data_IF_650181116247
#
_entry.id   IF_650181116247
#
_cell.length_a   1.000
_cell.length_b   1.000
_cell.length_c   1.000
_cell.angle_alpha   90.00
_cell.angle_beta   90.00
_cell.angle_gamma   90.00
#
_symmetry.space_group_name_H-M   'P 1'
#
loop_
_entity.id
_entity.type
_entity.pdbx_description
1 polymer ?
#
# COMPACT_ATOMS: atom_id res chain seq x y z
N UNK A 1 -37.77 47.74 49.70
CA UNK A 1 -37.93 46.64 49.07
C UNK A 1 -37.66 46.16 47.43
N UNK A 2 -37.08 46.29 47.00
CA UNK A 2 -36.97 45.94 45.09
C UNK A 2 -35.58 45.92 44.78
N UNK A 3 -34.52 45.82 45.56
CA UNK A 3 -33.09 45.45 44.78
C UNK A 3 -32.16 44.18 44.72
N UNK A 4 -33.68 43.55 45.72
CA UNK A 4 -32.85 41.68 45.69
C UNK A 4 -33.18 41.24 45.08
N UNK A 5 -34.12 40.83 44.12
CA UNK A 5 -34.93 40.19 42.78
C UNK A 5 -34.32 40.04 42.18
N UNK A 6 -33.46 41.21 41.24
CA UNK A 6 -32.50 41.40 39.62
C UNK A 6 -31.25 40.65 39.87
N UNK A 7 -30.72 40.37 41.05
CA UNK A 7 -29.35 39.48 40.71
C UNK A 7 -29.82 37.70 41.16
N UNK A 8 -30.60 37.32 41.45
CA UNK A 8 -30.81 36.26 41.54
C UNK A 8 -31.24 35.17 40.28
N UNK A 9 -31.96 36.13 39.22
CA UNK A 9 -32.48 35.74 37.76
C UNK A 9 -31.25 35.61 37.24
N UNK A 10 -30.27 36.43 37.32
CA UNK A 10 -28.90 36.83 36.29
C UNK A 10 -28.03 35.36 36.98
N UNK A 11 -27.59 34.49 38.04
CA UNK A 11 -26.78 33.81 38.41
C UNK A 11 -27.76 32.08 37.44
N UNK A 12 -28.80 32.04 37.49
CA UNK A 12 -29.07 30.77 37.32
C UNK A 12 -29.09 30.47 35.45
N UNK A 13 -29.31 32.16 34.90
CA UNK A 13 -28.87 32.17 33.16
C UNK A 13 -27.49 31.83 33.38
N UNK A 14 -26.47 32.15 34.23
CA UNK A 14 -25.04 32.14 33.86
C UNK A 14 -24.70 30.79 33.95
N UNK A 15 -25.23 30.08 35.08
CA UNK A 15 -25.15 28.66 35.67
C UNK A 15 -25.46 27.73 34.06
N UNK A 16 -26.45 27.89 33.72
CA UNK A 16 -27.19 27.17 32.59
C UNK A 16 -26.20 27.37 31.33
N UNK A 17 -25.76 28.33 30.71
CA UNK A 17 -24.90 28.85 30.06
C UNK A 17 -23.22 27.84 30.19
N UNK A 18 -23.02 27.98 31.59
CA UNK A 18 -21.64 27.61 31.67
C UNK A 18 -22.00 26.01 31.06
N UNK A 19 -23.07 25.39 32.00
CA UNK A 19 -23.30 23.80 31.66
C UNK A 19 -23.83 23.41 30.45
N UNK A 20 -24.45 24.47 29.44
CA UNK A 20 -24.21 24.11 28.09
C UNK A 20 -22.98 24.34 27.07
N UNK A 21 -22.34 25.35 27.48
CA UNK A 21 -20.95 25.14 26.94
C UNK A 21 -20.04 23.92 27.33
N UNK A 22 -20.18 23.34 28.58
CA UNK A 22 -19.52 22.42 28.86
C UNK A 22 -19.92 20.71 28.15
N UNK A 23 -21.01 21.14 28.00
CA UNK A 23 -21.79 19.84 27.17
C UNK A 23 -21.10 19.52 25.52
N UNK A 24 -21.41 21.33 24.96
CA UNK A 24 -21.02 21.30 23.73
C UNK A 24 -19.27 20.90 23.30
N UNK A 25 -18.68 21.40 24.45
CA UNK A 25 -17.05 20.79 24.38
C UNK A 25 -16.97 19.76 24.58
N UNK A 26 -17.31 18.95 25.43
CA UNK A 26 -17.52 17.56 25.39
C UNK A 26 -18.47 16.56 24.59
N UNK A 27 -18.96 17.14 23.68
CA UNK A 27 -19.41 16.47 22.60
C UNK A 27 -18.58 16.66 20.94
N UNK A 28 -18.21 17.83 21.18
CA UNK A 28 -16.70 18.33 20.69
C UNK A 28 -15.80 17.35 20.24
N UNK A 29 -15.22 17.30 21.85
CA UNK A 29 -13.93 16.39 22.37
C UNK A 29 -14.23 14.72 21.82
N UNK A 30 -15.72 14.31 22.29
CA UNK A 30 -15.76 13.19 21.90
C UNK A 30 -16.18 12.83 20.52
N UNK A 31 -16.30 13.62 19.70
CA UNK A 31 -16.39 13.67 18.28
C UNK A 31 -14.76 13.78 17.63
N UNK A 32 -14.18 14.39 17.92
CA UNK A 32 -12.42 14.50 17.81
C UNK A 32 -12.28 12.88 18.00
N UNK A 33 -12.40 12.90 19.17
CA UNK A 33 -11.73 11.41 19.38
C UNK A 33 -12.26 10.06 18.67
N UNK A 34 -13.69 10.30 18.76
CA UNK A 34 -14.32 8.97 17.96
C UNK A 34 -13.51 9.31 16.35
N UNK A 35 -13.40 10.16 16.02
CA UNK A 35 -13.11 10.58 14.47
C UNK A 35 -11.25 10.10 14.31
N UNK A 36 -11.07 10.43 14.95
CA UNK A 36 -9.23 9.88 14.89
C UNK A 36 -9.25 8.72 15.66
N UNK A 37 -9.90 8.11 16.44
CA UNK A 37 -10.26 6.88 17.02
C UNK A 37 -10.45 5.87 16.22
N UNK A 38 -11.30 6.34 15.09
CA UNK A 38 -12.09 5.44 13.77
C UNK A 38 -10.73 5.38 12.55
N UNK A 39 -9.76 6.47 12.44
CA UNK A 39 -8.97 6.41 11.95
C UNK A 39 -7.63 5.32 12.45
N UNK A 40 -7.59 5.44 13.72
CA UNK A 40 -6.73 4.42 14.46
C UNK A 40 -6.92 3.07 14.28
N UNK A 41 -8.42 3.05 13.79
CA UNK A 41 -9.37 1.45 14.22
C UNK A 41 -9.62 0.81 12.52
N UNK A 42 -9.63 1.82 11.17
CA UNK A 42 -8.88 1.86 10.16
C UNK A 42 -8.24 0.36 10.09
N UNK A 43 -8.45 -0.77 10.24
CA UNK A 43 -7.42 -1.95 10.12
C UNK A 43 -6.62 -1.47 8.81
N UNK A 44 -5.36 -1.09 8.99
CA UNK A 44 -3.88 -0.79 8.04
C UNK A 44 -4.22 -2.61 8.07
N UNK A 45 -4.55 -2.91 7.17
CA UNK A 45 -4.29 -4.91 6.89
C UNK A 45 -3.29 -5.22 7.25
N UNK A 46 -2.76 -5.12 8.68
CA UNK A 46 -2.06 -6.11 9.14
C UNK A 46 -2.11 -7.11 9.93
N UNK A 47 -1.89 -8.02 8.72
CA UNK A 47 -2.28 -9.67 8.74
C UNK A 47 -0.68 -9.61 9.12
N UNK A 48 -0.82 -10.55 10.35
CA UNK A 48 0.85 -10.60 10.49
C UNK A 48 1.32 -12.04 10.15
N UNK A 49 2.50 -11.76 8.89
CA UNK A 49 3.74 -12.59 9.33
C UNK A 49 4.24 -12.02 7.71
N UNK A 50 5.35 -11.29 7.94
CA UNK A 50 6.20 -10.92 7.06
C UNK A 50 5.62 -9.62 6.04
N UNK A 51 6.10 -8.34 6.08
CA UNK A 51 5.59 -7.62 5.14
C UNK A 51 5.47 -7.79 3.78
N UNK A 52 4.82 -9.04 3.09
CA UNK A 52 4.87 -9.10 1.89
C UNK A 52 3.41 -9.39 1.21
N UNK A 53 3.38 -8.92 0.64
CA UNK A 53 2.40 -8.37 -0.11
C UNK A 53 2.53 -9.12 -1.90
N UNK A 54 1.34 -9.62 -2.12
CA UNK A 54 1.72 -10.94 -3.53
C UNK A 54 0.32 -10.53 -4.02
N UNK A 55 0.47 -10.39 -5.54
CA UNK A 55 -0.97 -10.01 -6.65
C UNK A 55 -0.67 -11.03 -7.46
N UNK A 56 -1.39 -11.69 -8.14
CA UNK A 56 -1.69 -13.21 -8.59
C UNK A 56 -1.89 -12.35 -10.27
N UNK A 57 -1.51 -12.82 -11.32
CA UNK A 57 -1.95 -12.24 -12.65
C UNK A 57 -1.91 -14.10 -13.81
N UNK A 58 -2.51 -14.41 -13.61
CA UNK A 58 -2.92 -15.81 -14.38
C UNK A 58 -2.54 -15.10 -15.78
N UNK A 59 -1.95 -16.12 -16.67
CA UNK A 59 -1.80 -16.47 -17.58
C UNK A 59 -3.31 -16.18 -18.53
N UNK A 60 -3.80 -16.14 -20.19
CA UNK A 60 -5.08 -16.03 -20.43
C UNK A 60 -5.30 -17.58 -20.16
N UNK A 61 -4.51 -18.57 -20.80
CA UNK A 61 -4.89 -19.63 -20.93
C UNK A 61 -4.77 -20.44 -19.15
N UNK A 62 -4.60 -19.82 -18.32
CA UNK A 62 -4.48 -20.70 -16.76
C UNK A 62 -3.01 -21.12 -16.54
N UNK A 63 -2.55 -20.92 -17.60
CA UNK A 63 -1.26 -22.59 -17.17
C UNK A 63 0.19 -21.99 -16.64
N UNK A 64 -0.02 -20.44 -16.82
CA UNK A 64 0.94 -20.07 -16.04
C UNK A 64 0.80 -18.71 -15.25
N UNK A 65 1.17 -18.24 -14.06
CA UNK A 65 0.94 -17.47 -13.13
C UNK A 65 2.25 -16.48 -12.88
N UNK A 66 1.76 -15.23 -13.42
CA UNK A 66 2.93 -14.48 -13.18
C UNK A 66 2.36 -13.41 -11.59
N UNK A 67 3.31 -13.32 -10.64
CA UNK A 67 2.99 -13.07 -9.14
C UNK A 67 4.31 -11.81 -9.07
N UNK A 68 3.31 -10.99 -9.04
CA UNK A 68 4.08 -9.67 -8.40
C UNK A 68 4.29 -9.56 -6.47
N UNK A 69 5.53 -9.94 -6.41
CA UNK A 69 5.63 -9.99 -4.88
C UNK A 69 6.41 -8.57 -4.32
N UNK A 70 6.05 -7.72 -3.33
CA UNK A 70 6.78 -6.70 -2.78
C UNK A 70 6.80 -6.72 -1.29
N UNK A 71 8.07 -6.35 -1.21
CA UNK A 71 8.72 -6.27 0.15
C UNK A 71 8.82 -4.72 1.00
N UNK A 72 8.37 -4.27 1.44
CA UNK A 72 8.05 -3.05 1.97
C UNK A 72 8.59 -3.04 3.83
N UNK A 73 9.76 -2.37 4.21
CA UNK A 73 9.86 -2.60 5.58
C UNK A 73 11.20 -1.69 6.51
N UNK A 74 12.16 -1.89 6.78
CA UNK A 74 12.79 -0.67 7.33
C UNK A 74 12.29 -0.04 8.04
N UNK A 75 12.61 0.54 9.83
CA UNK A 75 12.16 1.64 10.42
C UNK A 75 11.95 2.97 9.69
N UNK A 76 11.74 4.03 10.45
CA UNK A 76 12.40 5.53 9.87
C UNK A 76 14.12 5.70 9.81
N UNK A 77 15.01 4.77 9.67
CA UNK A 77 16.39 5.33 9.72
C UNK A 77 16.78 4.55 8.62
N UNK A 78 16.28 3.45 7.76
CA UNK A 78 16.11 2.71 6.90
C UNK A 78 15.28 2.12 5.95
N UNK A 79 14.59 2.62 5.82
CA UNK A 79 13.26 1.78 5.22
C UNK A 79 13.81 1.13 3.79
N UNK A 80 13.63 0.05 3.13
CA UNK A 80 13.59 -0.36 2.15
C UNK A 80 12.29 -1.22 1.31
N UNK A 81 12.68 -1.21 -0.49
CA UNK A 81 11.40 -1.73 -0.65
C UNK A 81 11.72 -2.49 -1.79
N UNK A 82 11.36 -3.67 -2.19
CA UNK A 82 11.58 -3.68 -2.82
C UNK A 82 10.86 -5.30 -3.94
N UNK A 83 10.43 -4.84 -5.04
CA UNK A 83 9.60 -5.51 -5.98
C UNK A 83 10.24 -6.18 -6.44
N UNK A 84 9.31 -7.64 -6.75
CA UNK A 84 9.74 -9.12 -7.55
C UNK A 84 8.73 -9.40 -8.65
N UNK A 85 9.31 -9.64 -9.70
CA UNK A 85 8.22 -10.50 -10.50
C UNK A 85 8.66 -12.36 -10.35
N UNK A 86 7.87 -12.84 -10.44
CA UNK A 86 8.24 -14.28 -10.69
C UNK A 86 7.04 -14.85 -11.92
N UNK A 87 7.57 -15.90 -12.68
CA UNK A 87 6.67 -16.71 -13.62
C UNK A 87 6.47 -17.98 -13.04
N UNK A 88 5.74 -18.81 -13.09
CA UNK A 88 5.76 -19.99 -13.04
C UNK A 88 5.30 -20.88 -13.73
N UNK A 89 4.62 -22.10 -13.65
CA UNK A 89 3.68 -22.75 -13.93
C UNK A 89 2.66 -23.25 -12.86
N UNK A 90 1.41 -22.93 -13.16
CA UNK A 90 0.03 -22.99 -12.33
C UNK A 90 -0.08 -24.13 -11.37
N UNK A 91 0.64 -24.44 -11.57
CA UNK A 91 0.34 -26.26 -10.20
C UNK A 91 1.80 -25.92 -9.67
N UNK A 92 2.34 -25.25 -9.60
CA UNK A 92 3.51 -24.74 -8.73
C UNK A 92 3.35 -24.10 -7.50
N UNK A 93 3.01 -24.10 -6.68
CA UNK A 93 2.89 -23.51 -5.25
C UNK A 93 3.70 -22.01 -4.79
N UNK A 94 3.15 -21.12 -4.64
CA UNK A 94 3.64 -20.21 -4.86
C UNK A 94 4.73 -19.55 -3.74
N UNK A 95 4.13 -20.24 -2.28
CA UNK A 95 5.05 -20.26 -1.18
C UNK A 95 6.38 -20.79 -1.54
N UNK A 96 6.45 -21.95 -2.43
CA UNK A 96 7.68 -22.48 -2.95
C UNK A 96 8.28 -21.79 -4.26
N UNK A 97 7.52 -20.89 -5.03
CA UNK A 97 8.28 -20.20 -5.81
C UNK A 97 9.49 -18.79 -5.42
N UNK A 98 8.48 -18.62 -4.47
CA UNK A 98 9.30 -17.57 -3.71
C UNK A 98 10.38 -17.70 -3.30
N UNK A 99 10.16 -18.74 -2.78
CA UNK A 99 11.55 -19.33 -2.04
C UNK A 99 12.96 -19.46 -3.11
N UNK A 100 12.89 -19.38 -4.40
CA UNK A 100 13.57 -19.78 -5.60
C UNK A 100 13.62 -19.23 -6.53
N UNK A 101 14.78 -18.79 -6.51
CA UNK A 101 14.79 -17.12 -7.43
C UNK A 101 15.87 -17.40 -8.92
N UNK A 102 14.96 -18.91 -9.15
CA UNK A 102 15.17 -19.36 -10.54
C UNK A 102 13.69 -18.39 -11.26
N UNK A 103 12.64 -18.63 -10.85
CA UNK A 103 11.30 -17.75 -10.78
C UNK A 103 11.53 -16.22 -11.23
N UNK A 104 12.53 -15.91 -10.54
CA UNK A 104 12.74 -14.51 -10.81
C UNK A 104 12.68 -13.85 -12.20
N UNK A 105 12.16 -12.84 -12.70
CA UNK A 105 12.22 -12.75 -13.91
C UNK A 105 12.59 -10.96 -13.68
N UNK A 106 11.96 -10.03 -12.54
CA UNK A 106 12.34 -8.77 -12.33
C UNK A 106 12.07 -8.47 -11.03
N UNK A 107 13.35 -7.94 -10.54
CA UNK A 107 13.69 -7.43 -9.08
C UNK A 107 14.32 -5.90 -9.17
N UNK A 108 13.58 -4.72 -8.76
CA UNK A 108 13.89 -3.63 -7.36
C UNK A 108 13.48 -3.44 -7.04
N UNK A 109 14.00 -1.61 -6.59
CA UNK A 109 13.50 -1.14 -5.59
C UNK A 109 12.10 -0.53 -5.91
N UNK A 110 11.28 -0.42 -4.87
CA UNK A 110 9.81 -0.05 -5.38
C UNK A 110 9.80 1.60 -5.42
N UNK A 111 8.87 1.60 -6.74
CA UNK A 111 8.94 3.03 -7.48
C UNK A 111 7.53 3.41 -8.19
N UNK A 112 7.07 4.63 -8.31
CA UNK A 112 6.26 5.20 -8.90
C UNK A 112 6.46 5.89 -9.93
N UNK A 113 5.05 5.70 -10.90
CA UNK A 113 5.30 6.27 -12.60
C UNK A 113 4.57 7.88 -12.39
N UNK A 114 4.72 8.44 -13.66
CA UNK A 114 4.49 9.91 -13.17
C UNK A 114 3.05 10.15 -12.98
N UNK A 115 2.14 9.35 -13.01
CA UNK A 115 1.01 9.56 -12.79
C UNK A 115 0.25 9.09 -11.55
N UNK A 116 1.49 8.75 -10.66
CA UNK A 116 1.54 8.14 -9.33
C UNK A 116 0.69 7.14 -9.09
N UNK A 117 0.44 6.17 -10.05
CA UNK A 117 0.47 4.49 -10.43
C UNK A 117 1.39 3.53 -9.35
N UNK A 118 1.50 2.42 -9.06
CA UNK A 118 2.51 1.56 -8.60
C UNK A 118 3.06 1.07 -9.77
N UNK A 119 4.55 1.23 -9.55
CA UNK A 119 5.26 0.44 -10.79
C UNK A 119 6.07 -1.15 -9.81
N UNK A 120 6.10 -2.20 -10.74
CA UNK A 120 5.98 -2.57 -12.20
C UNK A 120 4.41 -2.89 -12.23
N UNK A 121 3.66 -2.27 -13.61
CA UNK A 121 2.87 -2.99 -14.46
C UNK A 121 2.82 -4.17 -14.74
N UNK A 122 1.71 -4.94 -14.98
CA UNK A 122 2.10 -6.87 -15.65
C UNK A 122 1.06 -7.22 -16.28
N UNK A 123 0.97 -7.08 -17.79
CA UNK A 123 0.17 -7.34 -18.58
C UNK A 123 0.44 -8.41 -18.89
N UNK A 124 -0.60 -9.70 -19.20
CA UNK A 124 -0.21 -10.38 -20.53
C UNK A 124 -0.63 -9.87 -22.10
N UNK A 125 0.30 -10.35 -23.16
CA UNK A 125 0.00 -9.94 -23.98
C UNK A 125 -0.12 -11.14 -25.20
N UNK A 126 0.06 -12.43 -24.62
CA UNK A 126 -0.42 -13.40 -25.00
C UNK A 126 -0.25 -14.81 -24.19
N UNK A 127 -0.99 -15.88 -24.42
CA UNK A 127 -0.70 -17.23 -23.42
C UNK A 127 0.99 -17.58 -23.14
N UNK A 128 1.94 -16.98 -24.10
CA UNK A 128 3.33 -17.00 -24.27
C UNK A 128 4.33 -15.60 -23.83
N UNK A 129 3.50 -14.95 -23.58
CA UNK A 129 4.18 -13.19 -23.97
C UNK A 129 3.64 -12.33 -22.72
N UNK A 130 4.55 -11.94 -21.67
CA UNK A 130 4.13 -11.45 -20.40
C UNK A 130 4.92 -10.08 -20.59
N UNK A 131 4.28 -8.67 -20.56
CA UNK A 131 4.98 -7.31 -20.46
C UNK A 131 5.13 -6.91 -19.48
N UNK A 132 5.82 -6.18 -18.81
CA UNK A 132 6.44 -5.79 -17.88
C UNK A 132 6.73 -4.25 -17.73
N UNK A 133 6.11 -2.94 -17.58
CA UNK A 133 6.06 -2.24 -17.91
C UNK A 133 6.98 -1.42 -16.23
N UNK A 134 7.82 -0.27 -16.58
CA UNK A 134 8.34 0.16 -14.92
C UNK A 134 9.16 1.40 -15.11
N UNK A 135 8.60 1.84 -13.75
CA UNK A 135 9.07 3.37 -13.75
C UNK A 135 10.54 3.73 -13.67
N UNK A 136 11.52 4.75 -14.24
CA UNK A 136 12.79 4.50 -14.08
C UNK A 136 12.74 5.79 -13.50
N UNK A 137 12.28 6.12 -11.98
CA UNK A 137 12.61 7.49 -11.75
C UNK A 137 13.58 8.55 -12.08
N UNK A 138 13.32 9.21 -12.77
CA UNK A 138 14.99 9.91 -12.65
C UNK A 138 15.71 11.20 -12.21
N UNK A 139 14.55 11.20 -10.94
CA UNK A 139 15.11 12.47 -10.19
C UNK A 139 15.82 11.83 -9.32
N UNK A 140 16.09 10.72 -8.85
CA UNK A 140 17.48 10.23 -7.96
C UNK A 140 18.67 10.46 -8.09
N UNK A 141 19.52 10.63 -7.59
CA UNK A 141 21.05 11.13 -7.59
C UNK A 141 21.00 9.72 -7.72
N UNK A 142 21.02 8.44 -7.38
CA UNK A 142 21.64 7.08 -7.37
C UNK A 142 21.48 6.19 -8.06
N UNK A 143 21.98 5.45 -8.88
CA UNK A 143 21.77 4.79 -10.15
C UNK A 143 21.08 3.27 -9.23
N UNK A 144 19.91 2.88 -9.64
CA UNK A 144 19.14 1.52 -9.37
C UNK A 144 19.88 0.60 -9.93
N UNK A 145 20.23 -0.65 -9.11
CA UNK A 145 19.90 -1.81 -9.66
C UNK A 145 19.05 -2.79 -10.19
N UNK A 146 18.53 -2.96 -11.44
CA UNK A 146 17.36 -3.77 -11.79
C UNK A 146 17.75 -4.93 -12.55
N UNK A 147 17.03 -6.03 -11.89
CA UNK A 147 17.57 -7.37 -12.35
C UNK A 147 16.37 -7.98 -13.32
N UNK A 148 16.89 -8.11 -14.76
CA UNK A 148 15.75 -8.29 -15.55
C UNK A 148 16.19 -9.62 -16.28
N UNK A 149 15.15 -10.43 -16.63
CA UNK A 149 15.55 -11.80 -17.72
C UNK A 149 14.43 -11.82 -18.17
N UNK A 150 14.51 -11.96 -19.76
CA UNK A 150 14.33 -12.39 -20.67
C UNK A 150 12.84 -13.16 -21.16
N UNK A 151 13.41 -14.43 -20.21
CA UNK A 151 12.62 -15.47 -20.21
C UNK A 151 12.38 -16.04 -19.19
N UNK A 152 11.20 -17.20 -18.34
CA UNK A 152 11.04 -17.74 -17.63
C UNK A 152 12.09 -18.52 -17.50
N UNK A 153 12.02 -19.38 -16.37
CA UNK A 153 12.57 -20.60 -15.66
C UNK A 153 12.59 -21.61 -16.63
N UNK A 154 11.28 -21.68 -17.51
CA UNK A 154 11.05 -23.07 -18.30
C UNK A 154 11.70 -22.66 -19.75
N UNK A 155 12.09 -21.30 -20.28
CA UNK A 155 12.25 -20.50 -21.66
C UNK A 155 11.05 -20.60 -22.60
N UNK A 156 9.74 -21.41 -21.94
CA UNK A 156 8.40 -20.51 -22.64
C UNK A 156 7.69 -19.76 -22.52
N UNK A 157 8.26 -18.57 -21.78
CA UNK A 157 7.83 -17.31 -21.60
C UNK A 157 8.60 -16.50 -22.08
N UNK A 158 8.14 -15.99 -23.10
CA UNK A 158 9.23 -14.76 -23.37
C UNK A 158 8.70 -13.32 -22.71
N UNK A 159 9.40 -12.67 -21.45
CA UNK A 159 9.28 -11.11 -21.06
C UNK A 159 9.96 -9.82 -22.20
N UNK A 160 8.99 -8.93 -22.40
CA UNK A 160 9.16 -7.89 -22.55
C UNK A 160 9.35 -6.71 -21.52
N UNK A 161 10.15 -5.89 -21.68
CA UNK A 161 10.53 -4.88 -20.06
C UNK A 161 10.14 -3.17 -21.47
N UNK A 162 9.01 -2.52 -20.85
CA UNK A 162 8.77 -1.28 -21.20
C UNK A 162 9.67 -0.51 -19.81
N UNK A 163 10.60 0.35 -20.36
CA UNK A 163 10.89 1.25 -19.05
C UNK A 163 10.21 2.86 -19.56
N UNK A 164 9.53 3.37 -18.07
CA UNK A 164 8.82 5.04 -18.38
C UNK A 164 9.82 5.25 -17.72
N UNK A 165 9.68 6.75 -17.91
CA UNK A 165 10.73 7.90 -17.05
C UNK A 165 8.97 8.82 -16.05
#
# INVERSE_FOLDING_TARGET
MLVVFGLIHDKESWMRVIGGLKFILMVIGFIVVLKYSFMALVPFGGGSDDDQSIKIYPSPNGRYNAVHVWHAGGGALAPFCVDSILVFDSLLDIGEAVKKADYEIYSSECDVFSDQEASPKIHWASNQSLQVDFAIGATRMYSRKVSLRAFDASGAIQIRFLAYR
#
